data_IF_103159199917
#
_entry.id   IF_103159199917
#
_cell.length_a   1.000
_cell.length_b   1.000
_cell.length_c   1.000
_cell.angle_alpha   90.00
_cell.angle_beta   90.00
_cell.angle_gamma   90.00
#
_symmetry.space_group_name_H-M   'P 1'
#
loop_
_entity.id
_entity.type
_entity.pdbx_description
1 polymer ?
#
# COMPACT_ATOMS: atom_id res chain seq x y z
N UNK A 1 -4.36 34.07 4.24
CA UNK A 1 -5.79 33.42 3.52
C UNK A 1 -5.16 31.90 2.78
N UNK A 2 -4.15 31.93 2.55
CA UNK A 2 -3.36 30.87 1.87
C UNK A 2 -3.73 29.53 1.73
N UNK A 3 -3.99 29.05 2.96
CA UNK A 3 -4.41 27.65 3.02
C UNK A 3 -6.06 27.38 2.54
N UNK A 4 -7.11 28.57 3.04
CA UNK A 4 -8.26 28.30 2.39
C UNK A 4 -8.45 28.42 0.81
N UNK A 5 -7.53 29.33 0.31
CA UNK A 5 -7.14 29.54 -1.18
C UNK A 5 -6.94 28.34 -1.78
N UNK A 6 -5.89 27.73 -1.20
CA UNK A 6 -5.71 25.66 -1.59
C UNK A 6 -6.97 24.93 -1.59
N UNK A 7 -7.45 25.05 -0.54
CA UNK A 7 -8.87 23.76 0.10
C UNK A 7 -9.83 24.33 -1.22
N UNK A 8 -10.04 25.49 -1.06
CA UNK A 8 -10.86 26.33 -2.28
C UNK A 8 -10.72 25.66 -3.49
N UNK A 9 -9.81 25.89 -4.01
CA UNK A 9 -9.31 25.29 -5.53
C UNK A 9 -9.41 23.77 -5.40
N UNK A 10 -8.82 22.84 -4.59
CA UNK A 10 -9.74 21.49 -4.71
C UNK A 10 -11.37 21.56 -4.56
N UNK A 11 -11.39 22.05 -3.86
CA UNK A 11 -13.22 22.06 -3.81
C UNK A 11 -14.23 22.78 -4.86
N UNK A 12 -13.36 23.52 -5.61
CA UNK A 12 -13.77 23.91 -7.04
C UNK A 12 -13.58 22.98 -8.26
N UNK A 13 -12.36 22.83 -8.06
CA UNK A 13 -12.11 21.10 -9.24
C UNK A 13 -13.12 19.91 -9.14
N UNK A 14 -13.21 19.97 -7.46
CA UNK A 14 -14.00 18.82 -7.61
C UNK A 14 -15.73 18.31 -8.16
N UNK A 15 -16.10 19.66 -7.96
CA UNK A 15 -17.25 20.12 -8.93
C UNK A 15 -17.15 20.18 -10.11
N UNK A 16 -15.90 20.69 -11.05
CA UNK A 16 -15.64 20.78 -12.02
C UNK A 16 -15.45 19.09 -12.65
N UNK A 17 -14.83 17.95 -11.62
CA UNK A 17 -15.04 16.83 -12.10
C UNK A 17 -16.60 16.35 -12.05
N UNK A 18 -17.32 16.62 -11.18
CA UNK A 18 -18.60 15.86 -11.14
C UNK A 18 -19.33 15.97 -12.29
N UNK A 19 -19.11 17.61 -13.11
CA UNK A 19 -19.86 18.36 -13.94
C UNK A 19 -19.13 17.42 -15.48
N UNK A 20 -17.65 17.14 -15.69
CA UNK A 20 -17.65 16.52 -16.40
C UNK A 20 -16.74 15.16 -16.42
N UNK A 21 -17.28 13.64 -16.19
CA UNK A 21 -16.91 12.51 -15.60
C UNK A 21 -16.25 11.95 -17.16
N UNK A 22 -15.51 11.25 -16.99
CA UNK A 22 -14.52 9.99 -17.84
C UNK A 22 -13.63 11.63 -18.74
N UNK A 23 -13.75 12.45 -18.17
CA UNK A 23 -12.31 13.46 -18.68
C UNK A 23 -11.05 13.09 -18.80
N UNK A 24 -10.19 12.82 -19.59
CA UNK A 24 -8.96 12.38 -18.95
C UNK A 24 -7.82 13.50 -18.80
N UNK A 25 -8.18 14.82 -19.58
CA UNK A 25 -7.38 15.92 -19.06
C UNK A 25 -7.56 16.04 -17.52
N UNK A 26 -8.78 16.03 -16.65
CA UNK A 26 -9.32 16.57 -15.66
C UNK A 26 -8.92 15.38 -15.16
N UNK A 27 -8.98 14.17 -15.17
CA UNK A 27 -8.00 13.19 -14.33
C UNK A 27 -6.36 13.05 -14.10
N UNK A 28 -5.43 13.79 -15.57
CA UNK A 28 -4.39 13.89 -14.73
C UNK A 28 -4.28 15.34 -14.07
N UNK A 29 -5.12 16.18 -14.27
CA UNK A 29 -4.95 17.14 -13.28
C UNK A 29 -5.44 16.47 -11.44
N UNK A 30 -6.58 15.84 -11.72
CA UNK A 30 -7.05 15.37 -10.58
C UNK A 30 -5.71 14.83 -9.70
N UNK A 31 -5.21 13.68 -10.59
CA UNK A 31 -4.19 13.05 -9.54
C UNK A 31 -2.96 14.07 -9.53
N UNK A 32 -2.24 15.28 -10.04
CA UNK A 32 -1.45 16.14 -9.78
C UNK A 32 -2.00 16.92 -8.60
N UNK A 33 -3.64 17.14 -8.10
CA UNK A 33 -3.92 17.94 -7.14
C UNK A 33 -4.06 16.65 -5.61
N UNK A 34 -3.97 15.61 -6.29
CA UNK A 34 -3.67 14.55 -5.53
C UNK A 34 -5.49 13.76 -5.10
N UNK A 35 -5.89 13.60 -5.76
CA UNK A 35 -7.37 13.10 -5.60
C UNK A 35 -6.93 11.40 -6.14
N UNK A 36 -7.56 10.42 -5.17
CA UNK A 36 -7.29 9.10 -5.37
C UNK A 36 -7.70 8.45 -5.76
N UNK A 37 -7.45 7.23 -6.89
CA UNK A 37 -8.07 6.60 -7.68
C UNK A 37 -9.86 6.18 -6.80
N UNK A 38 -9.78 6.12 -6.01
CA UNK A 38 -11.35 5.26 -5.10
C UNK A 38 -11.42 6.62 -4.99
N UNK A 39 -10.93 8.05 -4.91
CA UNK A 39 -12.30 8.83 -4.93
C UNK A 39 -12.61 9.66 -6.24
N UNK A 40 -11.98 9.41 -7.14
CA UNK A 40 -12.52 10.12 -8.42
C UNK A 40 -13.24 8.94 -8.73
N UNK A 41 -13.28 7.51 -8.73
CA UNK A 41 -14.66 6.26 -8.55
C UNK A 41 -16.02 7.12 -8.15
N UNK A 42 -15.92 7.33 -6.51
CA UNK A 42 -16.73 8.03 -6.35
C UNK A 42 -17.41 8.97 -7.22
N UNK A 43 -16.70 10.06 -7.91
CA UNK A 43 -16.70 11.32 -7.81
C UNK A 43 -17.67 11.03 -9.34
N UNK A 44 -17.10 10.01 -10.14
CA UNK A 44 -17.51 9.72 -11.03
C UNK A 44 -18.85 8.66 -11.48
N UNK A 45 -19.00 7.56 -9.98
CA UNK A 45 -19.81 6.92 -9.97
C UNK A 45 -19.14 5.79 -10.91
N UNK A 46 -18.03 5.37 -10.86
CA UNK A 46 -17.31 4.50 -11.29
C UNK A 46 -16.84 3.55 -10.49
N UNK A 47 -16.57 1.97 -10.49
CA UNK A 47 -15.28 1.35 -9.69
C UNK A 47 -13.92 2.15 -9.76
N UNK A 48 -12.66 1.96 -8.57
CA UNK A 48 -11.39 2.10 -8.25
C UNK A 48 -10.66 1.42 -9.55
N UNK A 49 -11.33 -0.12 -9.75
CA UNK A 49 -10.38 -0.60 -11.30
C UNK A 49 -10.78 -0.13 -12.11
N UNK A 50 -11.71 0.59 -12.59
CA UNK A 50 -12.15 1.29 -14.58
C UNK A 50 -11.30 2.72 -14.24
N UNK A 51 -11.16 2.71 -13.26
CA UNK A 51 -9.88 4.30 -12.87
C UNK A 51 -8.73 4.25 -13.11
N UNK A 52 -8.18 3.10 -12.59
CA UNK A 52 -6.74 2.22 -12.33
C UNK A 52 -6.37 1.86 -14.22
N UNK A 53 -7.34 0.96 -14.88
CA UNK A 53 -7.01 0.47 -16.06
C UNK A 53 -7.25 1.55 -16.68
N UNK A 54 -7.86 2.95 -16.68
CA UNK A 54 -8.00 4.10 -17.55
C UNK A 54 -6.40 4.98 -17.19
N UNK A 55 -6.17 4.65 -15.76
CA UNK A 55 -4.77 5.48 -15.88
C UNK A 55 -3.59 5.02 -16.56
N UNK A 56 -3.74 3.91 -16.63
CA UNK A 56 -3.11 2.95 -17.54
C UNK A 56 -2.91 3.27 -18.95
N UNK A 57 -3.91 3.35 -19.31
CA UNK A 57 -4.16 2.96 -20.67
C UNK A 57 -3.62 4.41 -21.24
N UNK A 58 -3.94 5.27 -20.20
CA UNK A 58 -2.91 6.69 -20.43
C UNK A 58 -2.36 7.44 -20.27
N UNK A 59 -1.35 6.16 -19.72
CA UNK A 59 -0.12 6.73 -19.12
C UNK A 59 -0.01 7.90 -18.38
N UNK A 60 -0.71 7.71 -16.84
CA UNK A 60 -1.09 8.36 -15.83
C UNK A 60 -0.61 7.70 -14.87
N UNK A 61 1.04 8.03 -14.66
CA UNK A 61 1.73 7.19 -13.38
C UNK A 61 2.14 8.50 -12.48
N UNK A 62 2.79 8.56 -11.78
CA UNK A 62 3.78 8.77 -10.64
C UNK A 62 4.86 9.07 -11.34
N UNK A 63 5.61 10.03 -10.83
CA UNK A 63 7.12 9.76 -10.68
C UNK A 63 7.78 10.04 -9.36
N UNK A 64 8.95 9.57 -9.41
CA UNK A 64 9.25 9.28 -7.31
C UNK A 64 10.60 9.91 -7.92
N UNK A 65 10.29 11.07 -6.58
CA UNK A 65 11.46 12.10 -6.39
C UNK A 65 12.07 11.56 -5.00
N UNK A 66 13.64 12.01 -4.99
CA UNK A 66 14.13 11.45 -4.10
C UNK A 66 13.95 12.51 -2.89
N UNK A 67 14.35 12.30 -1.81
CA UNK A 67 14.14 13.13 -0.54
C UNK A 67 15.53 13.89 0.22
N UNK A 68 15.54 15.21 -0.39
CA UNK A 68 16.58 15.64 0.16
C UNK A 68 16.63 16.24 1.68
N UNK A 69 17.33 15.13 2.29
CA UNK A 69 17.65 15.23 3.95
C UNK A 69 18.66 16.60 4.21
N UNK A 70 19.22 17.12 3.27
CA UNK A 70 20.43 17.82 3.70
C UNK A 70 20.03 19.58 3.24
N UNK A 71 18.56 20.10 3.21
CA UNK A 71 18.06 21.15 2.86
C UNK A 71 19.28 21.50 1.45
N UNK A 72 19.52 20.92 0.56
CA UNK A 72 20.07 21.44 -0.49
C UNK A 72 21.57 22.08 -0.03
N UNK A 73 22.35 21.65 1.25
CA UNK A 73 23.58 22.44 1.72
C UNK A 73 24.39 21.05 1.30
N UNK A 74 24.44 19.94 0.70
CA UNK A 74 25.23 19.10 0.44
C UNK A 74 24.62 18.20 -0.59
N UNK A 75 25.28 17.66 -1.88
CA UNK A 75 24.82 16.33 -2.05
C UNK A 75 25.25 15.40 -1.80
N UNK A 76 24.19 14.92 -1.33
CA UNK A 76 24.00 13.55 -0.56
C UNK A 76 22.82 12.58 -1.25
N UNK A 77 23.00 11.57 -1.18
CA UNK A 77 22.46 10.33 -2.04
C UNK A 77 21.87 9.48 -0.75
N UNK A 78 20.03 9.45 -0.33
CA UNK A 78 19.50 8.88 0.43
C UNK A 78 18.57 8.08 -0.51
N UNK A 79 18.55 6.56 0.04
CA UNK A 79 17.46 5.47 -0.74
C UNK A 79 16.10 6.30 -0.06
N UNK A 80 15.70 7.33 -0.24
CA UNK A 80 13.91 7.63 0.17
C UNK A 80 13.46 8.32 -0.68
N UNK A 81 12.18 7.90 -1.27
CA UNK A 81 11.34 8.13 -2.32
C UNK A 81 10.11 8.35 -1.92
N UNK A 82 9.47 9.51 -2.56
CA UNK A 82 7.95 9.97 -2.61
C UNK A 82 7.38 10.58 -4.12
N UNK A 83 6.07 9.72 -4.50
CA UNK A 83 5.54 10.30 -5.24
C UNK A 83 5.41 11.63 -5.79
N UNK A 84 5.38 12.09 -7.20
CA UNK A 84 4.58 12.96 -7.46
C UNK A 84 4.08 12.55 -9.11
N UNK A 85 3.31 13.99 -9.09
CA UNK A 85 2.73 13.50 -11.32
C UNK A 85 3.60 14.69 -11.53
N UNK A 86 5.09 14.75 -11.72
CA UNK A 86 6.11 15.55 -11.97
C UNK A 86 6.34 15.00 -13.67
N UNK A 87 7.28 15.58 -14.19
CA UNK A 87 7.88 15.14 -15.32
C UNK A 87 9.31 14.05 -15.24
N UNK A 88 9.62 13.97 -14.19
CA UNK A 88 10.95 13.33 -14.14
C UNK A 88 10.90 12.49 -13.14
N UNK A 89 11.59 11.15 -13.17
CA UNK A 89 11.60 10.27 -11.87
C UNK A 89 12.65 10.01 -11.51
N UNK A 90 13.66 9.91 -10.33
CA UNK A 90 14.53 9.95 -9.84
C UNK A 90 15.17 8.83 -9.36
N UNK A 91 13.77 8.17 -8.95
CA UNK A 91 14.11 7.00 -8.52
C UNK A 91 15.13 5.31 -9.75
N UNK A 92 15.83 5.50 -9.76
CA UNK A 92 16.71 4.59 -10.99
C UNK A 92 16.41 3.75 -10.41
N UNK A 93 15.67 2.33 -11.16
CA UNK A 93 15.25 1.18 -11.66
C UNK A 93 16.33 0.59 -11.90
N UNK A 94 16.94 -1.28 -11.07
CA UNK A 94 18.14 -1.71 -10.96
C UNK A 94 17.68 -3.01 -11.87
N UNK A 95 18.31 -3.01 -12.54
CA UNK A 95 18.12 -4.91 -13.31
C UNK A 95 18.54 -6.08 -12.31
N UNK A 96 18.61 -5.96 -10.79
CA UNK A 96 18.29 -7.08 -9.98
C UNK A 96 16.87 -7.08 -9.69
N UNK A 97 16.89 -8.28 -9.12
CA UNK A 97 15.58 -9.29 -8.61
C UNK A 97 15.62 -8.54 -7.08
N UNK A 98 13.83 -8.20 -7.00
CA UNK A 98 13.43 -7.40 -6.09
C UNK A 98 12.21 -7.97 -5.35
N UNK A 99 12.24 -7.89 -4.08
CA UNK A 99 10.73 -8.09 -3.23
C UNK A 99 10.87 -6.83 -2.50
N UNK A 100 9.52 -6.44 -2.44
CA UNK A 100 8.96 -5.42 -1.41
C UNK A 100 8.64 -6.20 -0.25
N UNK A 101 8.58 -5.03 0.58
CA UNK A 101 7.96 -5.55 2.04
C UNK A 101 7.16 -4.27 2.54
N UNK A 102 5.73 -4.73 2.71
CA UNK A 102 4.84 -4.01 3.01
C UNK A 102 4.74 -3.64 4.73
N UNK A 103 5.43 -2.23 4.88
CA UNK A 103 5.36 -1.88 6.66
C UNK A 103 4.57 -1.68 6.93
N UNK A 104 4.47 -1.23 8.45
CA UNK A 104 3.67 -1.09 8.80
C UNK A 104 2.04 -0.05 9.05
N UNK A 105 2.38 0.88 8.25
CA UNK A 105 1.92 2.12 8.28
C UNK A 105 1.68 3.11 9.84
N UNK A 106 0.60 3.89 9.92
CA UNK A 106 0.38 4.43 11.40
C UNK A 106 -0.24 3.14 12.19
N UNK A 107 0.92 3.03 13.01
CA UNK A 107 0.38 2.11 14.19
C UNK A 107 0.38 2.84 15.08
N UNK A 108 -0.13 2.78 16.44
CA UNK A 108 -0.31 3.35 17.64
C UNK A 108 0.95 2.91 18.21
N UNK A 109 1.48 3.67 18.98
CA UNK A 109 2.24 3.73 20.04
C UNK A 109 2.78 2.51 20.82
N UNK A 110 3.69 1.95 21.04
CA UNK A 110 4.00 0.32 21.31
C UNK A 110 3.62 -0.51 20.35
N UNK A 111 2.96 -0.62 18.96
CA UNK A 111 2.84 -1.47 18.04
C UNK A 111 3.92 -2.01 17.18
N UNK A 112 4.78 -0.72 17.03
CA UNK A 112 5.84 -0.65 16.03
C UNK A 112 7.25 -1.44 16.46
N UNK A 113 6.67 -1.51 17.64
CA UNK A 113 8.54 -2.76 17.80
C UNK A 113 8.23 -3.88 17.33
N UNK A 114 7.45 -4.89 17.23
CA UNK A 114 6.75 -5.95 16.82
C UNK A 114 6.52 -5.79 15.51
N UNK A 115 5.73 -5.00 14.25
CA UNK A 115 6.07 -5.30 12.98
C UNK A 115 7.37 -4.73 12.19
N UNK A 116 8.06 -3.41 12.80
CA UNK A 116 8.94 -2.89 12.65
C UNK A 116 10.23 -3.93 12.54
N UNK A 117 10.24 -5.05 13.74
CA UNK A 117 11.24 -6.09 14.33
C UNK A 117 11.40 -7.11 12.99
N UNK A 118 10.21 -7.00 12.58
CA UNK A 118 10.21 -8.57 11.52
C UNK A 118 9.94 -7.62 9.63
N UNK A 119 9.85 -6.79 9.72
CA UNK A 119 10.07 -6.27 8.64
C UNK A 119 11.81 -5.99 8.59
N UNK A 120 12.47 -5.31 9.49
CA UNK A 120 13.84 -5.08 9.45
C UNK A 120 14.32 -7.01 9.03
N UNK A 121 14.20 -7.62 9.77
CA UNK A 121 14.53 -9.05 9.28
C UNK A 121 14.25 -9.75 8.46
N UNK A 122 13.05 -9.15 7.66
CA UNK A 122 12.45 -9.80 5.91
C UNK A 122 13.31 -9.15 5.47
N UNK A 123 14.37 -8.01 5.28
CA UNK A 123 15.00 -7.08 4.44
C UNK A 123 15.87 -7.93 4.74
N UNK A 124 16.68 -8.37 6.17
CA UNK A 124 18.17 -8.94 5.97
C UNK A 124 18.20 -9.95 4.82
N UNK A 125 17.32 -10.87 5.38
CA UNK A 125 17.00 -12.16 4.66
C UNK A 125 16.96 -11.84 3.06
N UNK A 126 16.33 -10.89 2.65
CA UNK A 126 16.06 -11.08 1.08
C UNK A 126 17.09 -10.50 0.82
N UNK A 127 17.88 -9.28 0.98
CA UNK A 127 19.63 -9.37 1.10
C UNK A 127 20.32 -10.25 0.67
N UNK A 128 20.30 -10.95 1.96
CA UNK A 128 21.25 -11.91 2.04
C UNK A 128 20.89 -13.16 0.82
N UNK A 129 20.17 -13.42 0.54
CA UNK A 129 20.00 -14.28 -0.43
C UNK A 129 19.92 -13.44 -1.94
N UNK A 130 20.55 -12.24 -2.03
CA UNK A 130 21.35 -11.35 -3.48
C UNK A 130 19.86 -10.91 -3.86
N UNK A 131 18.38 -10.48 -3.15
CA UNK A 131 17.45 -9.56 -3.86
C UNK A 131 17.57 -8.10 -3.19
N UNK A 132 17.23 -7.05 -3.96
CA UNK A 132 16.81 -5.92 -4.04
C UNK A 132 15.43 -5.95 -2.34
N UNK A 133 15.88 -5.14 -1.92
CA UNK A 133 14.91 -5.34 -0.45
C UNK A 133 14.17 -3.76 -0.68
N UNK A 134 13.18 -3.51 -0.85
CA UNK A 134 12.49 -2.22 -0.84
C UNK A 134 11.10 -2.27 0.23
N UNK A 135 11.24 -1.47 0.61
CA UNK A 135 10.41 -1.30 1.68
C UNK A 135 8.90 0.44 1.19
N UNK A 136 8.46 -0.76 1.71
CA UNK A 136 6.94 0.85 1.29
C UNK A 136 6.61 1.17 2.58
N UNK A 137 6.57 2.30 3.07
CA UNK A 137 6.11 2.87 4.38
C UNK A 137 5.82 3.90 4.78
N UNK A 138 4.66 4.79 5.43
CA UNK A 138 4.45 6.54 5.36
C UNK A 138 4.65 6.17 7.03
N UNK A 139 5.46 5.65 7.92
CA UNK A 139 6.11 5.87 8.73
C UNK A 139 7.76 6.53 8.99
N UNK A 140 7.91 7.59 9.09
CA UNK A 140 9.34 8.08 8.81
C UNK A 140 10.36 7.55 10.05
N UNK A 141 9.54 7.65 11.33
CA UNK A 141 10.05 7.26 12.97
C UNK A 141 10.25 5.84 13.22
N UNK A 142 10.89 5.20 12.67
CA UNK A 142 11.20 3.70 13.09
C UNK A 142 12.19 3.09 11.78
N UNK A 143 13.15 1.96 12.52
CA UNK A 143 14.37 1.26 12.35
C UNK A 143 13.87 0.67 10.71
N UNK A 144 12.79 0.14 10.35
CA UNK A 144 12.61 -0.32 9.27
C UNK A 144 12.93 0.53 8.25
N UNK A 145 12.24 1.90 8.65
CA UNK A 145 12.40 3.19 7.60
C UNK A 145 14.03 3.96 7.46
N UNK A 146 15.12 3.29 8.56
CA UNK A 146 16.30 4.00 8.32
C UNK A 146 17.05 3.73 7.43
N UNK A 147 18.13 4.68 6.75
CA UNK A 147 18.25 4.77 5.67
C UNK A 147 19.54 3.27 4.84
N UNK A 148 19.76 2.35 6.15
CA UNK A 148 20.82 1.53 6.16
C UNK A 148 20.15 0.23 6.01
N UNK A 149 18.71 0.24 6.31
CA UNK A 149 18.07 -0.87 6.43
C UNK A 149 17.94 -1.76 5.14
N UNK A 150 16.77 -0.55 4.10
CA UNK A 150 16.11 -1.40 2.71
C UNK A 150 17.82 -0.87 1.68
N UNK A 151 17.68 -1.44 0.61
CA UNK A 151 18.25 -1.01 -0.37
C UNK A 151 17.43 0.19 -0.82
N UNK A 152 15.97 0.66 -1.08
CA UNK A 152 14.95 1.93 -1.52
C UNK A 152 14.12 1.80 -0.50
N UNK A 153 13.20 2.84 0.01
CA UNK A 153 12.55 3.26 0.85
C UNK A 153 11.22 4.22 -0.40
N UNK A 154 10.01 3.75 0.02
CA UNK A 154 9.37 4.84 -0.63
C UNK A 154 8.47 5.10 0.61
N UNK A 155 8.23 6.13 1.17
CA UNK A 155 6.97 7.09 1.95
C UNK A 155 6.16 7.17 0.78
N UNK A 156 5.09 6.10 0.86
CA UNK A 156 4.09 6.24 0.26
C UNK A 156 2.55 5.40 1.12
N UNK A 157 1.50 6.37 1.14
CA UNK A 157 0.37 5.43 2.04
C UNK A 157 0.06 4.18 1.25
N UNK A 158 -0.28 3.43 2.55
CA UNK A 158 -0.30 1.89 2.31
C UNK A 158 -1.57 1.32 1.67
N UNK A 159 -1.81 1.90 0.77
CA UNK A 159 -3.02 1.81 -0.31
C UNK A 159 -2.76 1.11 -1.74
N UNK A 160 -3.53 0.26 -2.45
CA UNK A 160 -3.50 -0.24 -3.36
C UNK A 160 -2.77 0.16 -4.63
N UNK A 161 -3.29 1.36 -4.66
CA UNK A 161 -3.28 2.57 -5.80
C UNK A 161 -1.51 2.77 -5.54
N UNK A 162 -0.88 3.38 -4.25
CA UNK A 162 0.17 3.80 -4.44
C UNK A 162 1.29 2.57 -4.34
N UNK A 163 0.70 1.47 -3.49
CA UNK A 163 1.51 0.19 -4.08
C UNK A 163 1.66 -0.34 -5.22
N UNK A 164 0.39 -0.03 -5.95
CA UNK A 164 0.40 -0.68 -7.52
C UNK A 164 1.40 0.07 -8.10
N UNK A 165 1.22 1.46 -8.02
CA UNK A 165 2.26 2.35 -8.49
C UNK A 165 3.54 2.04 -8.29
N UNK A 166 4.17 1.43 -7.55
CA UNK A 166 5.55 1.33 -7.44
C UNK A 166 6.19 -0.09 -7.78
N UNK A 167 4.95 -1.18 -7.79
CA UNK A 167 5.14 -2.81 -8.31
C UNK A 167 5.12 -2.47 -9.50
N UNK A 168 4.49 -1.69 -10.18
CA UNK A 168 4.50 -1.40 -11.95
C UNK A 168 5.90 -0.72 -12.63
N UNK A 169 6.26 0.36 -11.50
CA UNK A 169 7.85 0.93 -11.68
C UNK A 169 8.57 0.12 -11.30
N UNK A 170 8.77 -0.77 -10.29
CA UNK A 170 9.72 -1.74 -10.07
C UNK A 170 9.88 -3.18 -10.36
N UNK A 171 8.58 -3.62 -10.43
CA UNK A 171 8.33 -4.91 -11.57
C UNK A 171 9.43 -5.89 -10.16
N UNK A 172 8.84 -6.13 -8.97
CA UNK A 172 9.65 -7.34 -8.31
C UNK A 172 8.82 -8.39 -8.16
N UNK A 173 9.83 -9.40 -8.13
CA UNK A 173 9.32 -10.36 -8.20
C UNK A 173 8.26 -11.46 -6.81
N UNK A 174 7.93 -10.32 -6.38
CA UNK A 174 6.97 -10.32 -5.18
C UNK A 174 6.67 -9.51 -3.72
N UNK A 175 5.35 -9.24 -3.70
CA UNK A 175 5.12 -8.38 -2.53
C UNK A 175 5.19 -9.26 -1.29
N UNK A 176 6.13 -8.84 0.00
CA UNK A 176 5.40 -9.59 1.38
C UNK A 176 4.40 -8.46 2.43
N UNK A 177 3.36 -8.72 2.76
CA UNK A 177 2.12 -8.23 3.12
C UNK A 177 2.39 -8.89 4.47
N UNK A 178 2.66 -9.69 4.86
CA UNK A 178 2.05 -10.11 6.46
C UNK A 178 3.22 -9.98 7.32
N UNK A 179 4.05 -8.92 7.33
CA UNK A 179 4.70 -8.50 8.43
C UNK A 179 4.58 -6.67 8.98
N UNK A 180 3.64 -5.99 7.76
CA UNK A 180 2.94 -4.90 8.67
C UNK A 180 1.76 -4.59 9.61
N UNK A 181 1.28 -5.56 9.71
CA UNK A 181 0.30 -5.96 10.06
C UNK A 181 -1.13 -5.59 9.63
N UNK A 182 -2.28 -5.38 10.27
CA UNK A 182 -3.71 -5.43 9.57
C UNK A 182 -3.55 -4.43 8.67
N UNK A 183 -2.65 -3.61 8.49
CA UNK A 183 -2.90 -2.68 7.02
C UNK A 183 -2.50 -3.21 6.07
N UNK A 184 -0.98 -3.41 6.20
CA UNK A 184 -0.35 -4.35 4.77
C UNK A 184 -1.05 -5.61 4.88
N UNK A 185 -1.96 -6.27 5.61
CA UNK A 185 -2.44 -7.50 5.65
C UNK A 185 -3.55 -7.30 4.61
N UNK A 186 -4.48 -6.48 5.01
CA UNK A 186 -5.70 -6.33 3.77
C UNK A 186 -5.50 -5.54 2.86
N UNK A 187 -4.29 -5.63 2.38
CA UNK A 187 -3.70 -4.72 0.64
C UNK A 187 -3.33 -6.37 -0.07
N UNK A 188 -3.31 -7.55 0.89
CA UNK A 188 -2.92 -8.63 0.25
C UNK A 188 -3.95 -9.33 -0.78
N UNK A 189 -5.27 -9.46 -0.94
CA UNK A 189 -6.24 -9.83 -1.57
C UNK A 189 -6.38 -8.65 -3.11
N UNK A 190 -6.50 -7.45 -2.41
CA UNK A 190 -6.45 -6.42 -3.59
C UNK A 190 -5.13 -6.67 -4.86
N UNK A 191 -4.33 -6.25 -3.80
CA UNK A 191 -3.06 -6.44 -5.11
C UNK A 191 -2.77 -8.34 -5.80
N UNK A 192 -2.79 -8.98 -5.37
CA UNK A 192 -2.82 -10.44 -6.18
C UNK A 192 -3.73 -10.01 -7.02
N UNK A 193 -5.35 -9.85 -6.72
CA UNK A 193 -6.51 -9.16 -7.83
C UNK A 193 -5.83 -8.84 -9.01
N UNK A 194 -4.69 -7.77 -8.97
CA UNK A 194 -4.31 -7.09 -10.01
C UNK A 194 -3.31 -7.87 -10.56
N UNK A 195 -2.65 -8.93 -10.15
CA UNK A 195 -1.73 -10.08 -11.00
C UNK A 195 -0.15 -10.14 -9.51
N UNK A 196 -0.06 -9.48 -9.15
CA UNK A 196 0.92 -9.65 -8.06
C UNK A 196 1.05 -10.63 -7.02
N UNK A 197 2.08 -11.57 -6.79
CA UNK A 197 2.65 -12.20 -6.00
C UNK A 197 2.99 -11.90 -4.93
N UNK A 198 2.28 -11.97 -4.07
CA UNK A 198 1.72 -12.79 -2.88
C UNK A 198 3.26 -13.39 -2.07
N UNK A 199 3.87 -13.28 -1.24
CA UNK A 199 4.82 -14.09 -0.71
C UNK A 199 5.37 -14.34 0.95
N UNK A 200 5.46 -15.48 0.57
CA UNK A 200 5.37 -15.72 2.91
C UNK A 200 4.10 -16.72 2.78
N UNK A 201 3.18 -16.06 3.21
CA UNK A 201 1.62 -16.80 3.60
C UNK A 201 1.01 -16.49 1.95
N UNK A 202 0.53 -17.10 1.40
CA UNK A 202 -0.05 -16.62 0.46
C UNK A 202 -2.02 -15.91 0.93
N UNK A 203 -2.71 -15.43 -0.49
CA UNK A 203 -4.08 -15.35 0.23
C UNK A 203 -4.96 -15.94 0.30
N UNK A 204 -5.11 -17.33 0.48
CA UNK A 204 -5.94 -18.15 0.55
C UNK A 204 -5.33 -19.06 2.32
N UNK A 205 -4.47 -19.01 2.40
CA UNK A 205 -3.83 -19.21 3.73
C UNK A 205 -4.18 -18.23 4.62
N UNK A 206 -3.85 -16.56 4.46
CA UNK A 206 -4.77 -15.53 5.21
C UNK A 206 -5.61 -15.69 5.47
N UNK A 207 -6.88 -15.39 4.28
CA UNK A 207 -8.10 -15.58 4.69
C UNK A 207 -8.72 -16.80 5.64
N UNK A 208 -7.78 -18.10 5.79
CA UNK A 208 -8.55 -19.07 6.01
C UNK A 208 -8.05 -18.44 7.72
N UNK A 209 -6.98 -17.93 8.24
CA UNK A 209 -6.42 -16.94 9.32
C UNK A 209 -7.55 -15.57 10.08
N UNK A 210 -7.64 -15.42 9.05
CA UNK A 210 -8.49 -13.98 9.27
C UNK A 210 -10.00 -14.50 9.29
N UNK A 211 -10.42 -14.83 8.73
CA UNK A 211 -11.68 -15.61 8.78
C UNK A 211 -12.08 -16.35 9.64
N UNK A 212 -13.24 -16.10 11.06
CA UNK A 212 -13.28 -16.98 12.26
C UNK A 212 -14.07 -18.13 11.39
N UNK A 213 -14.70 -18.11 10.29
CA UNK A 213 -15.74 -19.47 10.23
C UNK A 213 -14.59 -20.32 9.35
N UNK A 214 -14.03 -19.74 8.93
CA UNK A 214 -12.45 -20.37 7.66
C UNK A 214 -11.81 -21.16 9.13
N UNK A 215 -11.13 -20.26 10.04
CA UNK A 215 -10.50 -20.33 11.03
C UNK A 215 -11.10 -21.88 12.03
N UNK A 216 -11.99 -21.65 12.27
CA UNK A 216 -12.68 -22.76 13.01
C UNK A 216 -13.49 -23.91 12.77
N UNK A 217 -13.06 -24.16 11.15
CA UNK A 217 -13.51 -25.06 10.62
C UNK A 217 -11.85 -25.85 10.20
N UNK A 218 -10.95 -24.94 10.24
CA UNK A 218 -9.18 -25.85 10.29
C UNK A 218 -8.87 -26.30 11.53
N UNK A 219 -9.58 -25.39 12.71
CA UNK A 219 -9.30 -25.96 14.11
C UNK A 219 -9.93 -27.09 14.43
N UNK A 220 -11.13 -27.35 13.60
CA UNK A 220 -12.26 -28.70 14.35
C UNK A 220 -11.54 -29.95 13.05
N UNK A 221 -10.94 -29.41 11.98
CA UNK A 221 -10.11 -30.80 11.10
C UNK A 221 -9.25 -30.98 11.85
N UNK A 222 -8.28 -30.18 12.55
CA UNK A 222 -7.25 -30.59 13.30
C UNK A 222 -7.52 -31.17 14.47
N UNK A 223 -8.60 -31.48 15.12
CA UNK A 223 -8.75 -31.69 16.64
C UNK A 223 -8.12 -30.86 17.53
N UNK A 224 -7.88 -29.73 17.26
CA UNK A 224 -7.32 -28.58 17.83
C UNK A 224 -8.51 -28.45 18.80
N UNK A 225 -8.83 -28.79 20.96
CA UNK A 225 -9.57 -27.90 21.35
C UNK A 225 -9.67 -26.37 21.04
N UNK A 226 -11.03 -26.13 21.03
CA UNK A 226 -11.63 -24.91 20.93
C UNK A 226 -12.75 -24.64 21.90
N UNK A 227 -13.16 -23.06 22.23
CA UNK A 227 -13.99 -23.15 22.90
C UNK A 227 -15.34 -23.07 21.94
N UNK A 228 -16.58 -23.92 22.71
CA UNK A 228 -17.75 -23.60 22.30
C UNK A 228 -18.25 -21.99 21.89
N UNK A 229 -18.59 -22.18 20.27
CA UNK A 229 -18.81 -21.01 20.21
C UNK A 229 -19.12 -21.12 18.17
N UNK A 230 -20.35 -20.07 18.00
CA UNK A 230 -20.66 -20.10 16.20
C UNK A 230 -20.33 -18.75 16.02
N UNK A 231 -20.49 -18.36 15.01
CA UNK A 231 -19.97 -16.95 14.25
C UNK A 231 -21.52 -16.72 14.20
N UNK A 232 -21.62 -15.69 14.45
CA UNK A 232 -23.71 -15.08 13.94
C UNK A 232 -23.66 -14.12 13.02
N UNK A 233 -24.31 -13.84 12.38
CA UNK A 233 -24.49 -12.25 11.64
C UNK A 233 -25.66 -11.72 11.93
N UNK A 234 -26.77 -12.36 12.51
CA UNK A 234 -27.80 -11.58 13.31
C UNK A 234 -28.10 -11.86 14.21
N UNK A 235 -29.38 -11.09 15.15
CA UNK A 235 -29.25 -10.95 16.66
C UNK A 235 -30.19 -12.15 16.99
N UNK A 236 -31.46 -12.40 15.43
CA UNK A 236 -31.99 -13.79 16.50
C UNK A 236 -31.17 -15.22 16.56
N UNK A 237 -30.11 -15.20 15.68
CA UNK A 237 -29.67 -16.32 15.64
C UNK A 237 -28.36 -16.60 16.62
N UNK A 238 -28.11 -15.19 17.01
CA UNK A 238 -26.61 -14.54 18.28
C UNK A 238 -27.52 -15.33 19.48
N UNK A 239 -28.77 -14.67 19.47
CA UNK A 239 -29.61 -15.32 20.97
C UNK A 239 -30.06 -16.66 20.85
N UNK A 240 -30.20 -17.02 19.72
CA UNK A 240 -30.51 -18.66 20.07
C UNK A 240 -29.62 -19.70 20.27
N UNK A 241 -28.08 -18.85 20.02
CA UNK A 241 -26.51 -19.78 20.03
C UNK A 241 -25.86 -19.48 21.50
N UNK A 242 -26.37 -18.29 22.35
CA UNK A 242 -26.08 -18.01 23.58
C UNK A 242 -27.24 -18.29 24.73
#
# INVERSE_FOLDING_TARGET
>A
MFFLDKIKKIVDFEKEMEGNPDSDILLREAKRLGFSDSYIAELWKRSEDEIYERRCNENIFPTYKMIDTCASEFDSYVPYFYSTYASENESVVSDKKKIIVLGSGPIRIGQGVEFDYSTVHAVHAIRELGYEAIVINNNPETVSTDYTTADKLYFEPLTTEDVMNIVNLEKPEGVIATLGGQTAVNLAASLAKRGVKIIGTDCDAIERAENRDAFDAVIKSLGIPNPKGEAVTDIETGAAVA
#
